data_IF_400808687037
#
_entry.id   IF_400808687037
#
_cell.length_a   1.000
_cell.length_b   1.000
_cell.length_c   1.000
_cell.angle_alpha   90.00
_cell.angle_beta   90.00
_cell.angle_gamma   90.00
#
_symmetry.space_group_name_H-M   'P 1'
#
loop_
_entity.id
_entity.type
_entity.pdbx_description
1 polymer ?
#
# COMPACT_ATOMS: atom_id res chain seq x y z
N UNK A 1 -31.00 5.75 -15.51
CA UNK A 1 -29.37 5.32 -15.76
C UNK A 1 -28.42 6.56 -14.56
N UNK A 2 -29.22 8.03 -13.98
CA UNK A 2 -28.13 8.66 -13.29
C UNK A 2 -27.69 8.10 -11.62
N UNK A 3 -29.02 7.14 -11.03
CA UNK A 3 -29.69 6.20 -10.08
C UNK A 3 -28.91 5.18 -9.77
N UNK A 4 -28.50 4.38 -11.02
CA UNK A 4 -27.80 3.00 -10.81
C UNK A 4 -25.96 3.31 -10.58
N UNK A 5 -25.27 4.13 -11.29
CA UNK A 5 -24.30 4.48 -10.82
C UNK A 5 -23.60 5.12 -9.61
N UNK A 6 -24.54 5.89 -8.87
CA UNK A 6 -24.33 6.56 -7.35
C UNK A 6 -24.49 5.07 -6.54
N UNK A 7 -24.62 4.30 -6.98
CA UNK A 7 -24.54 2.54 -6.20
C UNK A 7 -23.54 2.00 -6.55
N UNK A 8 -22.77 2.50 -7.47
CA UNK A 8 -21.43 1.25 -7.65
C UNK A 8 -20.30 1.67 -6.76
N UNK A 9 -19.60 0.38 -6.01
CA UNK A 9 -18.62 0.10 -5.39
C UNK A 9 -17.72 1.39 -5.35
N UNK A 10 -16.50 1.76 -6.72
CA UNK A 10 -16.06 2.47 -7.15
C UNK A 10 -16.17 4.05 -6.57
N UNK A 11 -17.48 4.42 -7.27
CA UNK A 11 -18.09 5.78 -6.73
C UNK A 11 -18.14 5.86 -5.32
N UNK A 12 -19.23 4.75 -4.56
CA UNK A 12 -19.39 4.91 -3.26
C UNK A 12 -17.71 4.99 -2.74
N UNK A 13 -16.98 4.61 -2.81
CA UNK A 13 -15.66 4.78 -1.87
C UNK A 13 -14.98 6.26 -2.31
N UNK A 14 -15.40 6.73 -3.32
CA UNK A 14 -15.02 8.24 -3.81
C UNK A 14 -15.59 9.46 -2.73
N UNK A 15 -16.76 8.78 -3.01
CA UNK A 15 -17.95 10.07 -2.76
C UNK A 15 -18.44 9.85 -1.02
N UNK A 16 -18.93 8.31 -1.22
CA UNK A 16 -19.07 8.30 0.46
C UNK A 16 -18.69 6.81 0.91
N UNK A 17 -17.16 6.92 1.64
CA UNK A 17 -16.15 6.45 1.76
C UNK A 17 -16.63 5.52 3.26
N UNK A 18 -17.71 6.48 4.24
CA UNK A 18 -18.26 5.80 5.56
C UNK A 18 -19.64 4.96 5.32
N UNK A 19 -20.30 4.93 4.20
CA UNK A 19 -21.09 3.89 3.84
C UNK A 19 -20.53 2.60 2.97
N UNK A 20 -18.89 2.86 2.57
CA UNK A 20 -18.24 2.09 1.25
C UNK A 20 -17.96 1.08 2.42
N UNK A 21 -17.01 1.78 3.51
CA UNK A 21 -16.12 0.63 4.29
C UNK A 21 -17.04 0.35 5.20
N UNK A 22 -18.19 0.90 5.71
CA UNK A 22 -19.14 -0.35 6.56
C UNK A 22 -20.01 -1.24 5.84
N UNK A 23 -19.95 -1.34 4.82
CA UNK A 23 -20.23 -1.86 3.50
C UNK A 23 -19.26 -3.59 3.76
N UNK A 24 -18.00 -3.16 3.38
CA UNK A 24 -16.93 -4.16 3.46
C UNK A 24 -16.81 -4.38 4.84
N UNK A 25 -16.59 -3.78 6.14
CA UNK A 25 -16.70 -3.94 7.29
C UNK A 25 -17.54 -5.16 7.80
N UNK A 26 -18.93 -4.64 6.86
CA UNK A 26 -20.10 -6.13 7.62
C UNK A 26 -20.06 -7.32 6.72
N UNK A 27 -19.13 -7.35 5.60
CA UNK A 27 -18.51 -8.50 4.46
C UNK A 27 -19.82 -8.13 3.72
N UNK A 28 -20.78 -7.35 3.15
CA UNK A 28 -21.54 -7.07 2.41
C UNK A 28 -21.16 -7.11 0.84
N UNK A 29 -19.96 -6.89 0.98
CA UNK A 29 -18.94 -6.35 -0.04
C UNK A 29 -18.13 -7.92 -0.79
N UNK A 30 -18.60 -8.63 -1.82
CA UNK A 30 -17.23 -9.07 -1.99
C UNK A 30 -16.22 -9.26 -3.03
N UNK A 31 -15.25 -10.08 -3.20
CA UNK A 31 -14.40 -9.79 -4.00
C UNK A 31 -13.61 -9.00 -5.07
N UNK A 32 -15.05 -9.55 -6.08
CA UNK A 32 -14.88 -8.94 -7.52
C UNK A 32 -14.75 -7.42 -7.75
N UNK A 33 -14.89 -6.34 -6.66
CA UNK A 33 -14.60 -5.54 -6.59
C UNK A 33 -13.61 -4.77 -6.51
N UNK A 34 -12.65 -5.32 -4.98
CA UNK A 34 -11.67 -5.27 -4.66
C UNK A 34 -10.77 -5.39 -5.71
N UNK A 35 -10.74 -6.70 -6.15
CA UNK A 35 -10.10 -7.10 -7.04
C UNK A 35 -9.73 -6.56 -8.35
N UNK A 36 -10.65 -6.60 -8.59
CA UNK A 36 -11.49 -5.76 -10.22
C UNK A 36 -10.48 -3.89 -10.34
N UNK A 37 -10.61 -3.63 -9.39
CA UNK A 37 -9.98 -2.06 -8.83
C UNK A 37 -8.58 -2.16 -8.90
N UNK A 38 -8.08 -3.53 -8.28
CA UNK A 38 -6.57 -3.29 -8.05
C UNK A 38 -6.07 -4.00 -9.31
N UNK A 39 -6.51 -4.85 -9.92
CA UNK A 39 -6.02 -5.09 -11.27
C UNK A 39 -5.95 -4.25 -12.47
N UNK A 40 -7.38 -3.65 -12.49
CA UNK A 40 -7.25 -2.31 -13.72
C UNK A 40 -6.23 -1.28 -13.20
N UNK A 41 -6.13 -0.78 -11.71
CA UNK A 41 -5.23 0.33 -11.59
C UNK A 41 -3.62 -0.33 -11.36
N UNK A 42 -3.27 -1.53 -11.43
CA UNK A 42 -1.86 -2.39 -11.83
C UNK A 42 -1.75 -1.85 -13.55
N UNK A 43 -2.52 -2.06 -13.95
CA UNK A 43 -2.77 -2.29 -15.58
C UNK A 43 -2.58 -0.71 -16.43
N UNK A 44 -3.45 0.55 -15.50
CA UNK A 44 -3.31 1.17 -15.88
C UNK A 44 -1.93 2.02 -15.60
N UNK A 45 -1.37 1.70 -14.82
CA UNK A 45 0.11 2.03 -14.19
C UNK A 45 0.85 1.30 -15.03
N UNK A 46 1.40 -0.05 -15.22
CA UNK A 46 1.70 -0.30 -15.79
C UNK A 46 2.28 -0.23 -17.62
N UNK A 47 0.39 0.46 -17.72
CA UNK A 47 0.22 1.31 -19.28
C UNK A 47 1.43 2.64 -19.16
N UNK A 48 1.15 2.98 -18.73
CA UNK A 48 1.72 4.04 -17.80
C UNK A 48 3.32 4.50 -18.32
N UNK A 49 3.71 3.64 -17.41
CA UNK A 49 5.33 3.58 -17.14
C UNK A 49 5.66 2.39 -18.15
N UNK A 50 5.20 2.14 -19.05
CA UNK A 50 5.46 1.17 -20.40
C UNK A 50 5.88 2.13 -21.76
N UNK A 51 4.54 3.18 -21.53
CA UNK A 51 4.41 4.50 -22.17
C UNK A 51 5.77 5.96 -22.21
N UNK A 52 5.12 6.12 -20.91
CA UNK A 52 6.12 6.72 -20.56
C UNK A 52 7.72 7.29 -20.73
N UNK A 53 8.21 8.04 -21.56
CA UNK A 53 9.48 8.52 -21.95
C UNK A 53 11.09 8.42 -20.68
N UNK A 54 11.60 7.86 -20.72
CA UNK A 54 12.91 7.52 -19.58
C UNK A 54 12.85 9.03 -19.08
N UNK A 55 13.04 9.93 -19.47
CA UNK A 55 13.21 11.55 -18.79
C UNK A 55 11.70 11.67 -18.41
N UNK A 56 11.05 11.45 -18.67
CA UNK A 56 9.57 11.76 -17.71
C UNK A 56 9.67 11.12 -16.73
N UNK A 57 9.61 9.42 -17.15
CA UNK A 57 9.94 9.11 -15.66
C UNK A 57 10.87 9.74 -14.47
N UNK A 58 12.38 10.08 -15.08
CA UNK A 58 13.42 9.98 -14.51
C UNK A 58 13.02 11.30 -13.40
N UNK A 59 12.46 12.23 -13.75
CA UNK A 59 11.88 13.90 -13.02
C UNK A 59 10.54 13.40 -12.05
N UNK A 60 10.29 12.45 -12.35
CA UNK A 60 8.74 11.76 -11.44
C UNK A 60 9.83 11.21 -10.11
N UNK A 61 10.38 10.08 -10.71
CA UNK A 61 11.15 9.29 -9.50
C UNK A 61 12.03 9.95 -8.45
N UNK A 62 11.80 11.49 -8.25
CA UNK A 62 12.75 11.57 -7.18
C UNK A 62 14.08 11.47 -6.87
N UNK A 63 15.37 11.35 -7.95
CA UNK A 63 16.15 10.96 -7.94
C UNK A 63 16.64 9.08 -7.74
N UNK A 64 15.77 8.30 -7.77
CA UNK A 64 15.77 7.05 -8.10
C UNK A 64 15.98 6.92 -9.53
N UNK A 65 16.92 5.63 -10.24
CA UNK A 65 17.01 5.59 -12.04
C UNK A 65 15.66 4.99 -12.09
N UNK A 66 15.26 5.40 -13.43
CA UNK A 66 13.97 4.89 -13.86
C UNK A 66 13.75 3.35 -14.07
N UNK A 67 12.77 2.67 -13.65
CA UNK A 67 12.21 1.41 -13.70
C UNK A 67 12.56 0.98 -15.75
N UNK A 68 13.98 0.36 -15.51
CA UNK A 68 13.53 -0.19 -16.94
C UNK A 68 12.93 -1.57 -17.43
N UNK A 69 12.07 -1.34 -18.53
CA UNK A 69 11.25 -2.80 -18.58
C UNK A 69 9.87 -2.56 -19.89
N UNK A 70 9.19 -3.37 -19.70
CA UNK A 70 8.02 -3.19 -20.64
C UNK A 70 6.23 -3.28 -19.71
N UNK A 71 5.28 -2.99 -20.31
CA UNK A 71 4.56 -3.41 -20.08
C UNK A 71 4.32 -4.49 -18.68
N UNK A 72 4.75 -5.64 -20.19
CA UNK A 72 4.36 -6.88 -18.96
C UNK A 72 5.47 -7.35 -17.75
N UNK A 73 6.70 -6.93 -17.94
CA UNK A 73 7.41 -6.86 -16.70
C UNK A 73 6.98 -6.11 -15.62
N UNK A 74 6.05 -4.72 -15.91
CA UNK A 74 5.48 -3.94 -14.90
C UNK A 74 4.28 -4.64 -14.36
N UNK A 75 3.61 -5.17 -15.40
CA UNK A 75 2.14 -5.77 -14.93
C UNK A 75 2.47 -7.05 -14.15
N UNK A 76 3.12 -7.81 -14.65
CA UNK A 76 4.19 -8.92 -14.11
C UNK A 76 4.62 -8.85 -12.48
N UNK A 77 5.21 -7.83 -12.17
CA UNK A 77 6.14 -8.03 -11.44
C UNK A 77 5.16 -7.06 -10.44
N UNK A 78 4.92 -6.12 -10.54
CA UNK A 78 3.82 -5.28 -10.03
C UNK A 78 2.41 -5.89 -9.21
N UNK A 79 1.98 -6.42 -9.85
CA UNK A 79 0.87 -7.61 -10.09
C UNK A 79 0.97 -8.10 -8.28
N UNK A 80 1.62 -9.21 -8.46
CA UNK A 80 2.49 -10.30 -7.18
C UNK A 80 2.86 -9.11 -6.31
N UNK A 81 3.68 -8.43 -6.61
CA UNK A 81 4.06 -8.06 -5.48
C UNK A 81 3.84 -6.52 -4.40
N UNK A 82 2.82 -5.79 -5.28
CA UNK A 82 1.19 -4.96 -4.69
C UNK A 82 0.61 -5.70 -3.68
N UNK A 83 0.08 -7.30 -3.94
CA UNK A 83 -0.45 -7.83 -3.09
C UNK A 83 0.20 -8.53 -2.03
N UNK A 84 1.51 -8.29 -2.36
CA UNK A 84 2.21 -8.86 -1.35
C UNK A 84 2.71 -7.86 -0.06
N UNK A 85 2.72 -6.48 -0.78
CA UNK A 85 2.49 -5.58 0.12
C UNK A 85 1.05 -5.12 0.73
N UNK A 86 0.28 -5.30 -0.06
CA UNK A 86 -1.00 -5.25 0.51
C UNK A 86 -1.52 -6.25 1.82
N UNK A 87 -1.19 -7.24 1.50
CA UNK A 87 -1.35 -8.41 2.69
C UNK A 87 -0.60 -7.99 3.55
N UNK A 88 1.21 -7.83 3.39
CA UNK A 88 2.31 -7.87 4.97
C UNK A 88 1.35 -6.39 5.69
N UNK A 89 1.15 -5.15 4.62
CA UNK A 89 0.42 -3.91 5.21
C UNK A 89 -0.98 -3.81 6.20
N UNK A 90 -1.80 -5.10 5.48
CA UNK A 90 -2.91 -5.19 6.49
C UNK A 90 -2.87 -6.86 7.40
N UNK A 91 -1.64 -6.97 7.49
CA UNK A 91 -1.53 -7.76 8.38
C UNK A 91 -0.80 -7.13 9.45
N UNK A 92 -0.07 -6.49 9.38
CA UNK A 92 0.87 -5.67 10.21
C UNK A 92 -0.39 -4.90 11.02
N UNK A 93 -1.30 -4.07 10.03
CA UNK A 93 -2.23 -3.00 10.31
C UNK A 93 -3.24 -3.92 11.23
N UNK A 94 -3.80 -5.08 11.19
CA UNK A 94 -4.11 -6.19 12.00
C UNK A 94 -4.07 -6.60 13.57
N UNK A 95 -2.35 -6.89 13.56
CA UNK A 95 -1.82 -6.92 14.49
C UNK A 95 -1.31 -5.42 15.76
N UNK A 96 -1.47 -4.12 14.74
CA UNK A 96 -1.21 -3.11 15.68
C UNK A 96 -2.76 -2.72 15.98
N UNK A 97 -3.65 -2.81 15.59
CA UNK A 97 -4.43 -2.76 15.95
C UNK A 97 -5.57 -3.20 16.91
N UNK A 98 -5.13 -4.92 17.14
CA UNK A 98 -5.40 -5.56 18.45
C UNK A 98 -4.51 -4.52 19.42
N UNK A 99 -3.25 -4.37 19.17
CA UNK A 99 -2.49 -4.00 20.68
C UNK A 99 -2.91 -2.30 20.87
N UNK A 100 -3.60 -1.46 19.99
CA UNK A 100 -4.08 -0.30 20.16
C UNK A 100 -5.66 -0.56 20.68
N UNK A 101 -6.38 -1.44 21.01
CA UNK A 101 -7.60 -1.61 21.05
C UNK A 101 -8.21 -0.75 22.21
N UNK A 102 -7.07 -1.50 23.56
CA UNK A 102 -7.56 -0.88 24.65
C UNK A 102 -6.43 0.20 25.63
N UNK A 103 -6.24 0.57 26.72
CA UNK A 103 -5.04 1.18 27.18
C UNK A 103 -5.05 2.76 26.57
N UNK A 104 -3.68 3.45 27.66
CA UNK A 104 -3.96 4.65 27.51
C UNK A 104 -2.59 4.85 25.72
N UNK A 105 -3.50 5.82 24.97
CA UNK A 105 -3.07 5.88 23.48
C UNK A 105 -1.24 6.50 23.57
N UNK A 106 -1.53 7.10 24.72
CA UNK A 106 0.41 7.81 24.44
C UNK A 106 1.43 6.55 24.81
N UNK A 107 0.84 5.78 25.60
CA UNK A 107 1.46 4.49 26.76
C UNK A 107 1.96 3.31 25.08
N UNK A 108 0.76 3.44 23.85
CA UNK A 108 0.83 2.64 23.23
C UNK A 108 0.92 2.17 22.08
N UNK A 109 0.84 3.77 21.46
CA UNK A 109 1.47 4.01 20.29
C UNK A 109 2.90 3.97 19.69
N UNK A 110 4.13 4.08 20.88
CA UNK A 110 5.25 4.16 20.29
C UNK A 110 5.66 2.69 20.23
N UNK A 111 4.85 1.74 20.84
CA UNK A 111 5.16 -0.05 20.28
C UNK A 111 4.58 -0.17 18.91
N UNK A 112 4.19 0.05 18.45
CA UNK A 112 3.83 -0.03 16.87
C UNK A 112 4.69 0.65 16.06
N UNK A 113 5.06 2.03 16.27
CA UNK A 113 6.01 3.26 15.82
C UNK A 113 7.45 2.60 15.78
N UNK A 114 7.49 2.04 17.02
CA UNK A 114 9.38 1.64 17.56
C UNK A 114 9.42 0.44 16.65
N UNK A 115 8.51 -0.93 16.34
CA UNK A 115 8.53 -1.75 15.90
C UNK A 115 8.92 -1.66 14.15
N UNK A 116 7.87 -0.93 13.54
CA UNK A 116 8.39 -0.68 12.07
C UNK A 116 9.69 0.45 12.19
N UNK A 117 10.04 1.34 12.86
CA UNK A 117 11.15 2.05 13.11
C UNK A 117 12.29 1.10 13.15
N UNK A 118 12.90 0.46 14.38
CA UNK A 118 13.90 -0.53 14.80
C UNK A 118 13.96 -1.29 13.03
N UNK A 119 12.72 -2.32 13.04
CA UNK A 119 13.16 -2.73 11.26
C UNK A 119 13.36 -2.47 10.09
N UNK A 120 13.14 -1.27 10.26
CA UNK A 120 13.46 -0.05 8.84
C UNK A 120 15.08 0.24 8.89
N UNK A 121 15.23 0.78 10.31
CA UNK A 121 16.85 1.09 10.47
C UNK A 121 17.44 0.10 10.61
N UNK A 122 17.41 -1.63 11.21
CA UNK A 122 17.86 -2.66 10.99
C UNK A 122 18.76 -2.97 9.41
N UNK A 123 17.73 -2.41 8.31
CA UNK A 123 17.90 -3.10 7.02
C UNK A 123 18.84 -1.91 6.62
N UNK A 124 18.47 -0.61 6.58
CA UNK A 124 19.11 1.10 6.17
C UNK A 124 20.51 0.64 7.06
N UNK A 125 20.66 0.05 7.68
CA UNK A 125 22.35 0.24 8.73
C UNK A 125 22.71 -1.15 7.85
N UNK A 126 22.74 -2.18 7.43
CA UNK A 126 22.61 -3.15 6.95
C UNK A 126 22.96 -2.79 5.28
N UNK A 127 22.18 -1.88 4.49
CA UNK A 127 22.45 -1.95 3.23
C UNK A 127 23.54 -1.89 2.10
N UNK A 128 24.71 -1.38 2.94
CA UNK A 128 26.07 -1.35 2.53
C UNK A 128 26.61 -2.61 2.77
N UNK A 129 26.30 -3.61 3.35
CA UNK A 129 26.87 -5.02 3.68
C UNK A 129 26.42 -5.67 2.66
N UNK A 130 27.13 -6.20 1.54
CA UNK A 130 27.09 -6.69 0.25
C UNK A 130 25.65 -7.85 0.78
N UNK A 131 25.44 -8.76 2.24
CA UNK A 131 24.51 -9.33 2.03
C UNK A 131 23.61 -9.25 3.69
N UNK A 132 22.61 -8.97 3.93
CA UNK A 132 21.97 -8.52 5.42
C UNK A 132 22.18 -9.85 6.01
N UNK A 133 22.24 -11.42 5.57
CA UNK A 133 23.27 -12.00 6.37
C UNK A 133 22.75 -12.93 6.88
N UNK A 134 22.53 -13.91 7.98
CA UNK A 134 21.72 -14.64 8.51
C UNK A 134 21.06 -14.16 9.18
N UNK A 135 21.40 -12.93 10.38
CA UNK A 135 20.94 -11.92 10.84
C UNK A 135 19.77 -11.28 10.27
N UNK A 136 19.65 -10.76 9.10
CA UNK A 136 18.89 -10.43 7.89
C UNK A 136 17.78 -11.28 7.51
N UNK A 137 17.77 -12.53 6.93
CA UNK A 137 16.80 -13.68 7.05
C UNK A 137 16.28 -14.04 8.61
N UNK A 138 16.88 -14.54 9.26
CA UNK A 138 15.86 -14.14 10.37
C UNK A 138 15.14 -12.93 10.99
N UNK A 139 15.78 -11.99 10.71
CA UNK A 139 15.03 -10.95 11.08
C UNK A 139 13.74 -10.75 10.17
N UNK A 140 13.99 -11.08 8.68
CA UNK A 140 13.06 -11.15 7.92
C UNK A 140 11.67 -12.37 8.11
N UNK A 141 12.21 -13.27 8.30
CA UNK A 141 11.57 -14.35 8.79
C UNK A 141 10.43 -14.14 9.76
N UNK A 142 11.07 -13.69 11.16
CA UNK A 142 10.66 -13.22 12.09
C UNK A 142 9.66 -12.01 11.73
N UNK A 143 9.79 -11.04 11.34
CA UNK A 143 8.48 -10.17 10.68
C UNK A 143 7.30 -10.52 10.01
N UNK A 144 7.67 -12.23 8.97
CA UNK A 144 6.58 -12.46 8.34
C UNK A 144 5.82 -13.38 9.30
N UNK A 145 6.70 -14.28 9.82
CA UNK A 145 6.11 -15.00 11.05
C UNK A 145 4.95 -14.04 11.63
N UNK A 146 5.24 -13.25 11.93
CA UNK A 146 4.90 -12.00 13.27
C UNK A 146 3.68 -11.78 12.70
N UNK A 147 4.04 -11.15 11.03
CA UNK A 147 2.62 -10.95 10.20
C UNK A 147 1.61 -11.70 10.17
N UNK A 148 1.88 -13.16 9.91
CA UNK A 148 1.15 -14.48 9.70
C UNK A 148 0.59 -14.39 10.71
N UNK A 149 0.74 -14.65 12.08
CA UNK A 149 0.53 -14.78 13.41
C UNK A 149 -0.62 -13.78 13.68
N UNK A 150 -0.33 -12.64 13.29
CA UNK A 150 -1.12 -11.24 13.47
C UNK A 150 -2.64 -11.30 12.40
N UNK A 151 -2.11 -12.02 11.12
CA UNK A 151 -3.18 -12.42 10.29
C UNK A 151 -4.52 -13.14 10.96
N UNK A 152 -3.78 -14.65 11.35
CA UNK A 152 -4.32 -15.82 11.75
C UNK A 152 -5.60 -15.33 13.20
N UNK A 153 -4.60 -14.77 13.59
CA UNK A 153 -5.59 -14.03 15.00
C UNK A 153 -6.84 -13.51 15.01
N UNK A 154 -7.23 -12.77 13.97
CA UNK A 154 -8.54 -11.83 13.23
C UNK A 154 -8.35 -12.07 11.92
N UNK A 155 -9.00 -13.19 11.88
CA UNK A 155 -8.93 -13.80 10.10
C UNK A 155 -9.52 -12.40 9.31
N UNK A 156 -10.90 -12.40 9.78
CA UNK A 156 -12.35 -11.89 9.68
C UNK A 156 -11.92 -10.33 9.24
N UNK A 157 -11.46 -9.34 10.61
CA UNK A 157 -10.96 -8.33 9.91
C UNK A 157 -9.86 -8.27 9.41
N UNK A 158 -8.70 -8.99 9.13
CA UNK A 158 -7.40 -9.04 8.21
C UNK A 158 -8.28 -9.05 6.67
N UNK A 159 -8.88 -9.96 6.68
CA UNK A 159 -9.67 -10.46 4.97
C UNK A 159 -10.45 -9.03 4.63
N UNK A 160 -11.09 -8.44 5.40
CA UNK A 160 -11.99 -7.14 5.93
C UNK A 160 -10.64 -5.87 5.30
N UNK A 161 -9.41 -5.89 6.02
CA UNK A 161 -8.41 -4.48 5.95
C UNK A 161 -8.10 -4.43 4.69
N UNK A 162 -7.59 -5.91 4.28
CA UNK A 162 -7.35 -6.83 2.93
C UNK A 162 -8.48 -5.93 1.45
N UNK A 163 -9.64 -6.56 2.02
CA UNK A 163 -10.22 -5.91 0.72
C UNK A 163 -10.50 -4.36 0.54
N UNK A 164 -10.37 -3.40 1.90
CA UNK A 164 -10.48 -2.14 1.34
C UNK A 164 -9.57 -1.64 0.84
N UNK A 165 -8.17 -2.39 1.48
CA UNK A 165 -6.81 -1.72 0.79
C UNK A 165 -6.72 -1.68 -0.51
N UNK A 166 -7.62 -2.90 -1.06
CA UNK A 166 -7.29 -3.45 -2.56
C UNK A 166 -8.48 -2.37 -3.10
N UNK A 167 -9.24 -1.67 -2.68
CA UNK A 167 -10.71 -0.64 -2.76
C UNK A 167 -10.05 1.05 -3.15
N UNK A 168 -8.81 0.84 -2.60
CA UNK A 168 -8.18 2.25 -2.17
C UNK A 168 -7.24 2.03 -3.61
N UNK A 169 -7.28 1.34 -4.70
CA UNK A 169 -6.26 1.39 -5.80
C UNK A 169 -6.91 2.19 -6.98
N UNK A 170 -8.42 2.38 -5.92
CA UNK A 170 -9.11 3.52 -7.42
C UNK A 170 -8.40 5.04 -7.07
N UNK A 171 -7.78 4.87 -6.31
CA UNK A 171 -6.35 5.97 -6.38
C UNK A 171 -5.28 6.08 -6.76
N UNK A 172 -4.83 5.07 -7.20
CA UNK A 172 -4.03 4.95 -7.86
C UNK A 172 -4.26 4.91 -9.66
N UNK A 173 -5.87 4.02 -9.87
CA UNK A 173 -6.26 4.43 -11.10
C UNK A 173 -6.64 5.71 -11.88
N UNK A 174 -6.74 6.64 -10.59
CA UNK A 174 -6.63 7.79 -10.83
C UNK A 174 -5.58 8.44 -10.66
N UNK A 175 -4.20 8.33 -10.21
CA UNK A 175 -3.11 8.71 -10.31
C UNK A 175 -2.30 8.47 -11.58
N UNK A 176 -2.87 7.52 -12.87
CA UNK A 176 -2.32 6.67 -13.50
C UNK A 176 -3.18 7.46 -14.50
N UNK A 177 -4.31 7.72 -14.35
CA UNK A 177 -4.77 8.86 -15.67
C UNK A 177 -4.41 10.33 -15.84
N UNK A 178 -3.98 11.05 -14.18
CA UNK A 178 -3.71 12.33 -13.93
C UNK A 178 -2.32 12.30 -14.96
N UNK A 179 -1.35 11.17 -14.58
CA UNK A 179 -0.40 11.25 -15.19
C UNK A 179 -0.10 10.40 -16.61
N UNK A 180 -0.76 10.03 -17.47
CA UNK A 180 -1.03 9.67 -18.51
C UNK A 180 -1.78 11.28 -19.57
N UNK A 181 -2.51 11.84 -18.83
CA UNK A 181 -2.93 13.40 -18.76
C UNK A 181 -1.81 13.95 -18.88
N UNK A 182 -0.77 14.04 -17.86
CA UNK A 182 0.51 14.69 -17.78
C UNK A 182 1.75 14.49 -18.73
N UNK A 183 1.68 13.38 -19.05
CA UNK A 183 2.35 12.46 -19.72
C UNK A 183 2.13 13.57 -21.28
N UNK A 184 0.93 13.29 -21.58
CA UNK A 184 0.31 14.16 -23.35
C UNK A 184 0.64 15.38 -23.10
N UNK A 185 0.46 16.14 -21.56
CA UNK A 185 0.81 17.66 -21.94
C UNK A 185 2.25 17.82 -21.28
N UNK A 186 3.18 17.15 -21.37
CA UNK A 186 4.86 17.44 -20.72
C UNK A 186 5.25 17.87 -19.60
N UNK A 187 3.96 17.74 -18.86
CA UNK A 187 4.06 18.23 -17.39
C UNK A 187 4.55 17.36 -16.45
N UNK A 188 5.74 17.17 -16.22
CA UNK A 188 5.85 15.91 -14.97
C UNK A 188 5.67 16.28 -13.43
N UNK A 189 6.06 17.51 -13.38
CA UNK A 189 5.77 18.07 -11.86
C UNK A 189 4.29 18.09 -11.71
N UNK A 190 3.04 17.74 -12.98
CA UNK A 190 1.43 17.67 -12.71
C UNK A 190 1.59 16.22 -12.17
N UNK A 191 2.08 15.62 -12.94
CA UNK A 191 2.29 13.72 -12.44
C UNK A 191 2.62 13.69 -10.93
N UNK A 192 4.01 14.27 -10.36
CA UNK A 192 4.11 14.10 -9.53
C UNK A 192 2.99 14.76 -8.13
N UNK A 193 2.61 16.31 -8.62
CA UNK A 193 1.39 16.70 -7.75
C UNK A 193 0.57 15.70 -7.49
N UNK A 194 -0.47 15.23 -8.74
CA UNK A 194 -1.41 14.05 -8.40
C UNK A 194 -1.34 13.02 -7.34
N UNK A 195 -0.09 12.53 -7.82
CA UNK A 195 0.51 11.20 -7.42
C UNK A 195 0.54 11.26 -6.15
N UNK A 196 1.08 12.39 -5.43
CA UNK A 196 1.38 12.67 -3.83
C UNK A 196 0.20 13.06 -3.58
N UNK A 197 -1.05 14.26 -3.82
CA UNK A 197 -2.18 14.31 -3.63
C UNK A 197 -3.35 13.39 -3.07
N UNK A 198 -3.40 12.18 -4.30
CA UNK A 198 -4.32 11.39 -4.40
C UNK A 198 -3.56 10.23 -3.06
N UNK A 199 -2.28 10.11 -3.12
CA UNK A 199 -1.46 9.09 -2.33
C UNK A 199 -2.27 9.69 -0.43
N UNK A 200 -1.83 10.94 -0.21
CA UNK A 200 -2.57 11.96 1.24
C UNK A 200 -3.94 11.25 0.93
N UNK A 201 -4.48 11.42 0.35
CA UNK A 201 -6.03 11.12 0.12
C UNK A 201 -6.42 9.63 0.41
N UNK A 202 -5.61 8.63 -0.44
CA UNK A 202 -5.79 7.30 -0.09
C UNK A 202 -5.40 7.09 1.14
N UNK A 203 -4.22 7.56 2.09
CA UNK A 203 -3.61 7.48 3.25
C UNK A 203 -5.56 7.90 4.37
N UNK A 204 -5.61 9.02 4.25
CA UNK A 204 -7.59 9.28 4.89
C UNK A 204 -8.46 8.45 4.85
N UNK A 205 -8.31 8.06 3.46
CA UNK A 205 -9.34 6.37 3.68
C UNK A 205 -8.76 5.34 3.93
N UNK A 206 -7.79 5.12 3.86
CA UNK A 206 -7.00 3.83 4.48
C UNK A 206 -7.74 4.04 6.23
N UNK A 207 -7.50 5.40 6.84
CA UNK A 207 -7.54 5.27 8.25
C UNK A 207 -9.16 5.11 8.25
N UNK A 208 -10.17 5.91 7.74
CA UNK A 208 -11.25 5.59 7.49
C UNK A 208 -11.96 4.37 7.53
N UNK A 209 -11.23 3.13 6.69
CA UNK A 209 -11.24 2.21 6.35
C UNK A 209 -11.00 0.94 7.59
N UNK A 210 -9.80 1.68 8.39
CA UNK A 210 -8.94 1.14 9.17
C UNK A 210 -10.01 0.84 10.88
N UNK A 211 -10.44 1.98 10.61
CA UNK A 211 -11.43 2.62 12.13
C UNK A 211 -13.11 1.66 11.68
N UNK A 212 -13.33 1.42 10.41
CA UNK A 212 -14.81 1.27 10.24
C UNK A 212 -14.23 -0.49 10.69
N UNK A 213 -13.59 -1.17 10.09
CA UNK A 213 -13.06 -2.45 10.01
C UNK A 213 -13.10 -3.18 11.33
N UNK A 214 -11.68 -2.03 11.96
CA UNK A 214 -11.46 -2.64 13.72
C UNK A 214 -12.22 -1.94 15.00
N UNK A 215 -13.09 -1.49 14.25
CA UNK A 215 -14.10 -0.85 15.76
C UNK A 215 -13.04 0.53 16.39
N UNK A 216 -11.45 0.77 16.08
CA UNK A 216 -10.90 1.74 16.40
C UNK A 216 -11.73 3.30 16.21
N UNK A 217 -11.10 4.27 16.67
CA UNK A 217 -11.70 5.75 16.80
C UNK A 217 -10.16 5.72 15.77
N UNK A 218 -10.61 7.25 14.91
CA UNK A 218 -9.37 7.60 13.91
C UNK A 218 -8.25 7.74 14.13
N UNK A 219 -8.13 8.36 15.65
CA UNK A 219 -6.69 8.49 16.02
C UNK A 219 -6.11 6.77 16.02
N UNK A 220 -6.99 6.33 16.73
CA UNK A 220 -6.07 4.98 17.26
C UNK A 220 -5.87 4.07 15.70
N UNK A 221 -7.31 4.43 15.04
CA UNK A 221 -6.47 3.69 13.46
C UNK A 221 -5.38 4.55 12.68
N UNK A 222 -5.11 5.58 12.73
CA UNK A 222 -4.23 6.47 12.20
C UNK A 222 -3.04 5.45 12.81
N UNK A 223 -2.66 5.40 14.03
CA UNK A 223 -1.37 5.46 14.76
C UNK A 223 -1.31 3.61 14.80
N UNK A 224 -2.43 3.05 13.86
CA UNK A 224 -2.38 1.64 12.88
C UNK A 224 -1.54 1.57 11.86
N UNK A 225 -2.49 2.51 11.20
CA UNK A 225 -2.33 2.68 9.61
C UNK A 225 -0.65 3.03 9.40
N UNK A 226 -0.32 4.25 9.56
CA UNK A 226 0.72 4.75 9.31
C UNK A 226 1.80 3.43 9.87
N UNK A 227 2.47 3.50 11.06
CA UNK A 227 3.27 2.11 11.24
C UNK A 227 3.02 0.90 10.36
N UNK A 228 1.99 0.60 10.19
CA UNK A 228 1.44 -0.70 8.91
C UNK A 228 2.58 -0.56 7.85
N UNK A 229 1.85 0.65 7.54
CA UNK A 229 2.41 0.67 6.00
C UNK A 229 4.15 1.51 6.06
N UNK A 230 4.38 1.88 7.45
CA UNK A 230 5.58 1.96 7.11
C UNK A 230 6.64 0.81 7.35
N UNK A 231 5.95 0.08 7.91
CA UNK A 231 6.48 -1.29 8.06
C UNK A 231 6.57 -2.10 6.99
N UNK A 232 5.73 -2.14 6.22
CA UNK A 232 5.20 -2.98 4.81
C UNK A 232 6.08 -1.98 3.83
N UNK A 233 6.58 -0.95 3.55
CA UNK A 233 7.86 -0.31 2.93
C UNK A 233 9.08 -0.90 3.24
N UNK A 234 9.46 -0.92 4.66
CA UNK A 234 10.83 -1.54 5.26
C UNK A 234 10.81 -2.99 4.76
N UNK A 235 9.48 -4.08 4.98
CA UNK A 235 9.96 -4.69 4.42
C UNK A 235 10.20 -5.36 2.80
N UNK A 236 9.67 -4.33 2.06
CA UNK A 236 9.98 -4.34 0.48
C UNK A 236 11.43 -3.96 0.56
N UNK A 237 12.21 -2.92 1.02
CA UNK A 237 13.78 -2.67 1.15
C UNK A 237 14.28 -3.75 1.79
N UNK A 238 13.86 -4.71 2.87
CA UNK A 238 14.15 -5.75 2.94
C UNK A 238 14.29 -7.11 1.99
N UNK A 239 13.51 -6.71 0.93
CA UNK A 239 13.65 -8.02 -0.14
C UNK A 239 14.75 -7.40 -1.13
N UNK A 240 14.98 -6.27 -1.21
CA UNK A 240 15.85 -5.40 -2.10
C UNK A 240 17.14 -5.81 -1.52
N UNK A 241 17.27 -5.60 0.38
CA UNK A 241 18.75 -5.63 0.65
C UNK A 241 19.48 -7.17 0.80
N UNK A 242 18.28 -7.94 1.09
CA UNK A 242 18.40 -9.74 0.62
C UNK A 242 18.61 -10.33 -0.24
N UNK A 243 18.37 -9.25 -1.22
CA UNK A 243 18.78 -9.80 -3.06
C UNK A 243 17.37 -10.61 -3.84
N UNK A 244 16.22 -10.60 -2.80
CA UNK A 244 15.03 -11.38 -3.18
C UNK A 244 14.82 -10.32 -4.03
N UNK A 245 15.06 -9.57 -4.39
CA UNK A 245 14.36 -8.38 -5.70
C UNK A 245 15.30 -7.47 -5.75
N UNK A 246 15.24 -6.95 -7.25
CA UNK A 246 16.07 -6.23 -8.04
C UNK A 246 15.39 -4.30 -7.77
N UNK A 247 16.64 -3.96 -8.19
CA UNK A 247 16.56 -2.80 -7.82
C UNK A 247 15.11 -1.99 -8.72
N UNK A 248 14.57 -2.48 -9.51
CA UNK A 248 13.61 -2.10 -10.96
C UNK A 248 12.33 -2.54 -9.91
N UNK A 249 12.24 -3.80 -9.56
CA UNK A 249 11.28 -4.14 -8.95
C UNK A 249 10.74 -3.40 -7.45
N UNK A 250 11.99 -2.95 -6.67
CA UNK A 250 11.58 -2.19 -5.30
C UNK A 250 10.94 -0.86 -6.25
N UNK A 251 11.56 -0.45 -7.09
CA UNK A 251 10.98 1.10 -7.68
C UNK A 251 9.59 0.71 -8.12
N UNK A 252 9.22 -0.12 -8.57
CA UNK A 252 8.06 -0.28 -8.88
C UNK A 252 6.76 -0.91 -8.23
N UNK A 253 7.37 -1.55 -7.06
CA UNK A 253 6.76 -1.41 -5.78
C UNK A 253 6.61 -0.09 -4.98
N UNK A 254 7.08 0.91 -4.86
CA UNK A 254 7.72 1.91 -4.61
C UNK A 254 6.14 3.47 -5.18
N UNK A 255 6.16 3.08 -6.88
CA UNK A 255 5.27 3.60 -7.45
C UNK A 255 3.58 3.00 -7.49
N UNK A 256 3.52 2.17 -6.96
CA UNK A 256 2.36 1.26 -7.21
C UNK A 256 1.27 1.48 -5.68
#
# INVERSE_FOLDING_TARGET
>A
MRSMLKHSFPVKIIFRPSEAFAELAEGRTGWAWPLGLYAAATLATAALLAAAPADFLAATAGGLPPPAGGFAFYFFTGLPGGLAFAFFSCALLAGFASVLRSGRLMLRVPLPAAAAAIYAFFFIARYNARSAGPLGWAAAAAALGLAAWAALRDLRAYLRLVKAFLSLSVFTAAAALAGAAALLAGAPEVYKAAEYFLSFVSLVWLVKAAAAVTGLCAARACAAAIPALLGAAAFAFSLMALGLVGPEVFQLLLLM
#
